data_IF_734901227694
#
_entry.id   IF_734901227694
#
_cell.length_a   1.000
_cell.length_b   1.000
_cell.length_c   1.000
_cell.angle_alpha   90.00
_cell.angle_beta   90.00
_cell.angle_gamma   90.00
#
_symmetry.space_group_name_H-M   'P 1'
#
loop_
_entity.id
_entity.type
_entity.pdbx_description
1 polymer ?
#
# COMPACT_ATOMS: atom_id res chain seq x y z
N UNK A 1 30.60 10.90 11.38
CA UNK A 1 29.46 11.66 10.08
C UNK A 1 29.37 10.11 9.92
N UNK A 2 27.94 9.81 9.70
CA UNK A 2 28.08 8.50 8.65
C UNK A 2 27.18 8.82 6.86
N UNK A 3 27.82 8.66 6.61
CA UNK A 3 27.46 8.60 5.14
C UNK A 3 25.94 8.57 4.46
N UNK A 4 25.61 8.98 4.37
CA UNK A 4 24.30 9.44 3.79
C UNK A 4 23.82 8.09 2.54
N UNK A 5 24.57 7.68 2.17
CA UNK A 5 24.55 7.05 1.11
C UNK A 5 24.64 5.42 1.88
N UNK A 6 24.80 4.93 2.56
CA UNK A 6 24.73 3.85 3.17
C UNK A 6 23.17 3.25 3.69
N UNK A 7 21.60 4.36 3.62
CA UNK A 7 20.82 4.26 4.01
C UNK A 7 19.81 2.96 3.69
N UNK A 8 20.13 2.87 2.09
CA UNK A 8 19.38 1.98 1.44
C UNK A 8 19.89 0.76 1.47
N UNK A 9 21.31 0.50 1.78
CA UNK A 9 21.72 -0.99 1.96
C UNK A 9 21.09 -1.88 2.79
N UNK A 10 20.16 -1.49 3.71
CA UNK A 10 19.35 -1.93 4.85
C UNK A 10 17.56 -2.33 4.58
N UNK A 11 17.28 -1.79 3.28
CA UNK A 11 16.02 -2.39 2.78
C UNK A 11 16.47 -2.56 1.40
N UNK A 12 15.60 -3.63 1.23
CA UNK A 12 14.88 -4.45 -0.18
C UNK A 12 13.81 -3.85 -0.81
N UNK A 13 14.07 -3.33 -2.07
CA UNK A 13 12.74 -2.79 -2.48
C UNK A 13 12.02 -3.85 -3.38
N UNK A 14 10.74 -3.62 -3.40
CA UNK A 14 10.03 -4.42 -4.15
C UNK A 14 9.19 -3.59 -5.26
N UNK A 15 8.78 -4.57 -5.98
CA UNK A 15 7.48 -4.01 -6.91
C UNK A 15 6.62 -4.68 -6.68
N UNK A 16 5.00 -3.95 -6.38
CA UNK A 16 3.66 -4.86 -6.07
C UNK A 16 3.87 -5.72 -6.99
N UNK A 17 2.84 -6.86 -6.67
CA UNK A 17 2.90 -7.87 -7.25
C UNK A 17 1.95 -7.99 -8.85
N UNK A 18 1.01 -7.12 -8.77
CA UNK A 18 0.05 -6.55 -9.98
C UNK A 18 0.78 -5.51 -11.13
N UNK A 19 1.73 -4.71 -10.11
CA UNK A 19 2.66 -4.32 -10.91
C UNK A 19 4.12 -4.63 -11.83
N UNK A 20 4.29 -5.35 -11.22
CA UNK A 20 5.64 -6.50 -11.55
C UNK A 20 6.00 -6.99 -12.71
N UNK A 21 4.28 -7.48 -13.62
CA UNK A 21 4.18 -8.10 -14.58
C UNK A 21 4.18 -6.98 -16.16
N UNK A 22 4.24 -5.61 -15.58
CA UNK A 22 4.30 -4.12 -16.67
C UNK A 22 6.11 -4.18 -16.81
N UNK A 23 6.76 -4.78 -15.96
CA UNK A 23 8.07 -4.78 -16.43
C UNK A 23 8.88 -5.55 -16.35
N UNK A 24 9.81 -5.05 -17.28
CA UNK A 24 10.85 -6.32 -17.93
C UNK A 24 10.63 -7.41 -17.10
N UNK A 25 11.72 -8.56 -17.99
CA UNK A 25 11.68 -9.84 -17.01
C UNK A 25 12.54 -10.13 -15.95
N UNK A 26 13.43 -9.08 -15.71
CA UNK A 26 14.71 -8.96 -14.98
C UNK A 26 13.92 -8.16 -14.16
N UNK A 27 13.01 -7.35 -14.07
CA UNK A 27 12.56 -6.54 -12.64
C UNK A 27 11.32 -7.88 -12.26
N UNK A 28 10.69 -8.24 -12.99
CA UNK A 28 9.79 -9.55 -11.99
C UNK A 28 10.76 -10.55 -11.09
N UNK A 29 12.15 -10.82 -11.72
CA UNK A 29 12.65 -12.06 -11.19
C UNK A 29 13.14 -11.00 -9.87
N UNK A 30 14.00 -9.80 -9.99
CA UNK A 30 14.79 -9.34 -9.18
C UNK A 30 14.12 -8.62 -7.79
N UNK A 31 12.23 -8.25 -8.15
CA UNK A 31 11.91 -7.22 -7.24
C UNK A 31 10.48 -7.69 -7.39
N UNK A 32 10.32 -8.95 -7.78
CA UNK A 32 9.18 -9.45 -6.86
C UNK A 32 8.85 -10.18 -5.71
N UNK A 33 7.70 -9.56 -4.89
CA UNK A 33 7.64 -9.52 -3.64
C UNK A 33 7.67 -11.42 -3.30
N UNK A 34 6.98 -12.36 -4.65
CA UNK A 34 7.83 -13.64 -4.15
C UNK A 34 9.01 -14.41 -4.39
N UNK A 35 9.53 -13.38 -4.58
CA UNK A 35 11.20 -13.64 -4.68
C UNK A 35 11.98 -12.95 -3.76
N UNK A 36 11.70 -11.77 -2.87
CA UNK A 36 12.14 -11.68 -2.04
C UNK A 36 11.91 -12.33 -0.73
N UNK A 37 13.25 -13.00 -0.06
CA UNK A 37 12.94 -12.99 1.37
C UNK A 37 12.41 -12.21 2.60
N UNK A 38 11.56 -12.56 3.49
CA UNK A 38 11.13 -11.59 4.03
C UNK A 38 9.80 -10.74 3.91
N UNK A 39 9.11 -10.85 2.68
CA UNK A 39 8.22 -10.15 2.16
C UNK A 39 6.90 -10.85 2.71
N UNK A 40 6.79 -12.28 3.17
CA UNK A 40 5.82 -13.24 3.33
C UNK A 40 4.91 -13.26 1.80
N UNK A 41 3.82 -13.93 2.00
CA UNK A 41 2.47 -14.26 1.07
C UNK A 41 2.26 -12.79 0.34
N UNK A 42 2.28 -11.93 1.54
CA UNK A 42 1.71 -10.57 1.01
C UNK A 42 2.15 -9.70 -0.62
N UNK A 43 0.82 -9.65 -1.17
CA UNK A 43 1.38 -9.05 -2.94
C UNK A 43 1.62 -7.77 -3.00
N UNK A 44 1.98 -6.45 -2.00
CA UNK A 44 2.03 -5.39 -2.07
C UNK A 44 0.84 -4.43 -2.13
N UNK A 45 -0.33 -4.85 -2.65
CA UNK A 45 -1.05 -4.33 -2.96
C UNK A 45 -2.30 -3.87 -2.17
N UNK A 46 -2.01 -4.00 -0.34
CA UNK A 46 -2.91 -3.13 0.76
C UNK A 46 -3.20 -1.55 0.80
N UNK A 47 -2.27 -0.96 0.01
CA UNK A 47 -2.65 0.72 0.05
C UNK A 47 -3.17 0.63 -1.27
N UNK A 48 -3.26 -0.23 -2.40
CA UNK A 48 -4.35 0.16 -3.50
C UNK A 48 -5.17 -0.39 -3.30
N UNK A 49 -6.09 -1.05 -2.46
CA UNK A 49 -7.20 -1.33 -1.97
C UNK A 49 -7.77 -1.30 -1.29
N UNK A 50 -7.23 -0.76 -0.28
CA UNK A 50 -7.37 0.76 0.64
C UNK A 50 -7.90 2.16 0.28
N UNK A 51 -7.19 2.67 -0.91
CA UNK A 51 -7.18 3.66 -2.11
C UNK A 51 -8.57 3.58 -2.97
N UNK A 52 -8.79 2.35 -3.48
CA UNK A 52 -9.75 1.94 -4.29
C UNK A 52 -11.01 2.11 -3.29
N UNK A 53 -10.96 1.26 -2.10
CA UNK A 53 -12.17 1.39 -1.43
C UNK A 53 -12.32 3.13 -0.72
N UNK A 54 -11.23 3.77 -0.54
CA UNK A 54 -11.61 4.91 -0.34
C UNK A 54 -11.90 6.37 -1.00
N UNK A 55 -11.97 5.91 -2.58
CA UNK A 55 -12.36 6.80 -3.57
C UNK A 55 -13.24 7.39 -3.68
N UNK A 56 -14.88 6.70 -3.15
CA UNK A 56 -16.08 6.74 -2.62
C UNK A 56 -16.27 8.09 -2.25
N UNK A 57 -15.07 7.87 -0.81
CA UNK A 57 -15.08 9.07 -0.18
C UNK A 57 -14.98 10.54 -0.10
N UNK A 58 -13.94 10.75 -1.28
CA UNK A 58 -12.96 11.73 -1.98
C UNK A 58 -14.28 12.70 -2.47
N UNK A 59 -14.90 12.68 -2.89
CA UNK A 59 -16.15 13.67 -3.59
C UNK A 59 -17.07 13.93 -2.42
N UNK A 60 -17.48 13.40 -1.38
CA UNK A 60 -18.29 13.70 -0.13
C UNK A 60 -17.37 14.11 0.58
N UNK A 61 -15.94 14.24 0.80
CA UNK A 61 -15.07 15.14 2.17
C UNK A 61 -14.95 16.28 1.48
N UNK A 62 -14.81 16.63 -0.09
CA UNK A 62 -14.48 17.44 -0.80
C UNK A 62 -14.32 19.60 -0.18
N UNK A 63 -15.81 19.40 -0.10
CA UNK A 63 -16.64 20.82 0.52
C UNK A 63 -16.67 20.29 1.98
N UNK A 64 -16.34 19.49 2.75
CA UNK A 64 -16.65 19.01 3.91
C UNK A 64 -15.95 19.68 5.26
N UNK A 65 -16.19 20.63 6.52
CA UNK A 65 -15.00 21.14 7.22
C UNK A 65 -13.98 19.79 7.49
N UNK A 66 -12.89 20.41 7.78
CA UNK A 66 -11.64 19.66 8.25
C UNK A 66 -11.83 18.25 9.38
N UNK A 67 -12.64 18.91 10.68
CA UNK A 67 -13.48 17.69 11.49
C UNK A 67 -14.43 16.50 10.89
N UNK A 68 -14.74 16.99 9.65
CA UNK A 68 -15.84 16.31 9.24
C UNK A 68 -15.47 15.18 8.45
N UNK A 69 -14.34 15.77 7.75
CA UNK A 69 -13.32 15.01 6.81
C UNK A 69 -12.77 14.52 7.50
N UNK A 70 -12.06 14.55 8.50
CA UNK A 70 -11.59 13.72 9.64
C UNK A 70 -12.38 12.37 10.41
N UNK A 71 -13.84 12.58 10.81
CA UNK A 71 -14.59 11.65 11.51
C UNK A 71 -14.69 10.48 10.38
N UNK A 72 -15.26 11.01 8.90
CA UNK A 72 -16.07 10.58 7.67
C UNK A 72 -14.81 9.40 7.60
N UNK A 73 -13.56 9.85 7.25
CA UNK A 73 -12.12 9.02 6.51
C UNK A 73 -11.68 8.19 8.06
N UNK A 74 -11.88 8.31 9.39
CA UNK A 74 -11.65 7.54 10.27
C UNK A 74 -12.36 6.46 10.49
N UNK A 75 -13.86 6.51 10.25
CA UNK A 75 -15.27 5.80 10.51
C UNK A 75 -14.88 4.55 9.22
N UNK A 76 -14.19 5.26 8.00
CA UNK A 76 -14.46 4.34 6.84
C UNK A 76 -12.94 3.30 6.98
N UNK A 77 -11.92 4.00 7.48
CA UNK A 77 -10.64 2.80 7.36
C UNK A 77 -11.15 2.09 8.59
N UNK A 78 -11.69 1.93 9.22
CA UNK A 78 -12.20 0.99 10.92
C UNK A 78 -12.96 0.53 10.16
N UNK A 79 -14.06 1.05 9.51
CA UNK A 79 -15.20 -0.34 8.79
C UNK A 79 -13.76 -0.79 8.07
N UNK A 80 -13.13 -0.57 6.89
CA UNK A 80 -12.44 -1.21 6.23
C UNK A 80 -11.35 -2.52 6.76
N UNK A 81 -10.69 -1.58 7.82
CA UNK A 81 -10.15 -3.16 8.47
C UNK A 81 -11.10 -4.18 9.02
N UNK A 82 -11.97 -4.04 9.78
CA UNK A 82 -12.87 -4.81 9.79
C UNK A 82 -13.29 -5.93 8.91
N UNK A 83 -13.88 -5.53 7.82
CA UNK A 83 -14.45 -6.46 6.68
C UNK A 83 -13.07 -7.22 6.22
N UNK A 84 -12.09 -6.82 6.44
CA UNK A 84 -10.70 -6.97 5.62
C UNK A 84 -10.03 -8.24 6.26
N UNK A 85 -10.23 -8.20 7.54
CA UNK A 85 -9.68 -9.01 8.67
C UNK A 85 -11.08 -10.57 8.30
N UNK A 86 -12.36 -9.99 7.63
CA UNK A 86 -13.17 -11.10 8.19
C UNK A 86 -12.89 -12.34 6.87
N UNK A 87 -12.04 -11.10 5.65
CA UNK A 87 -11.93 -11.92 4.32
C UNK A 87 -10.72 -12.94 4.33
N UNK A 88 -9.79 -12.99 5.35
CA UNK A 88 -8.54 -13.56 5.45
C UNK A 88 -8.86 -14.89 5.84
#
# INVERSE_FOLDING_TARGET
KVKRNDLLSFFKLAVPVFHSYGHKVDCQLKYSPRNIPGFGMADGEGCERLWSYLRRFARITKESRPSRRIDILTDSVLYYGRISSDRL
#
